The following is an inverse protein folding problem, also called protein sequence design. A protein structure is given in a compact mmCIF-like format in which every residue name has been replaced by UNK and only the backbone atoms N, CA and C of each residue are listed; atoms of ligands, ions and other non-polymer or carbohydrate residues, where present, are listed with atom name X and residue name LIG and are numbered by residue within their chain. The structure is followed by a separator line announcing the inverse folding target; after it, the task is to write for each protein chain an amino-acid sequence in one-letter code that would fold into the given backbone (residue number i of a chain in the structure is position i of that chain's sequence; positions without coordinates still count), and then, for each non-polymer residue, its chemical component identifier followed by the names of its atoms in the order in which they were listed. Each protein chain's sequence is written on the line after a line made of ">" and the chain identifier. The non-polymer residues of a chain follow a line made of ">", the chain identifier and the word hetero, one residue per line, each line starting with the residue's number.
data_IF_539345646959
#
_entry.id   IF_539345646959
#
_cell.length_a   1.000
_cell.length_b   1.000
_cell.length_c   1.000
_cell.angle_alpha   90.00
_cell.angle_beta   90.00
_cell.angle_gamma   90.00
#
_symmetry.space_group_name_H-M   'P 1'
#
loop_
_entity.id
_entity.type
_entity.pdbx_description
1 polymer ?
#
# COMPACT_ATOMS: atom_id res chain seq x y z
N UNK A 1 -51.39 -12.06 -10.31
CA UNK A 1 -50.42 -12.98 -9.42
C UNK A 1 -49.01 -13.09 -10.48
N UNK A 2 -48.04 -12.60 -9.79
CA UNK A 2 -46.30 -13.07 -10.12
C UNK A 2 -45.68 -12.51 -11.47
N UNK A 3 -45.06 -11.05 -10.58
CA UNK A 3 -43.88 -10.20 -10.79
C UNK A 3 -42.61 -11.53 -10.89
N UNK A 4 -42.30 -11.44 -11.89
CA UNK A 4 -40.51 -12.09 -11.64
C UNK A 4 -39.38 -10.77 -11.78
N UNK A 5 -38.84 -10.69 -10.98
CA UNK A 5 -38.03 -9.97 -10.94
C UNK A 5 -36.53 -10.76 -11.72
N UNK A 6 -35.68 -10.27 -12.74
CA UNK A 6 -34.21 -10.43 -12.68
C UNK A 6 -33.23 -9.53 -12.68
N UNK A 7 -33.10 -8.66 -11.40
CA UNK A 7 -32.26 -8.02 -11.35
C UNK A 7 -30.53 -8.56 -11.53
N UNK A 8 -30.09 -8.53 -12.87
CA UNK A 8 -28.47 -8.84 -12.68
C UNK A 8 -27.49 -7.86 -12.30
N UNK A 9 -27.51 -9.08 -10.90
CA UNK A 9 -26.05 -8.59 -9.93
C UNK A 9 -25.11 -9.16 -10.70
N UNK A 10 -24.17 -7.95 -11.84
CA UNK A 10 -22.59 -8.55 -12.37
C UNK A 10 -22.25 -8.83 -10.52
N UNK A 11 -21.75 -10.62 -10.30
CA UNK A 11 -20.94 -10.79 -9.36
C UNK A 11 -19.63 -10.67 -10.62
N UNK A 12 -19.17 -9.60 -9.63
CA UNK A 12 -17.63 -9.21 -10.41
C UNK A 12 -16.88 -10.87 -9.62
N UNK A 13 -15.96 -11.81 -10.25
CA UNK A 13 -15.06 -12.76 -9.47
C UNK A 13 -14.04 -12.07 -9.16
N UNK A 14 -14.47 -11.43 -7.53
CA UNK A 14 -13.12 -11.95 -6.53
C UNK A 14 -12.42 -12.67 -6.68
N UNK A 15 -11.25 -13.03 -7.18
CA UNK A 15 -10.26 -14.06 -6.78
C UNK A 15 -10.21 -14.34 -5.28
N UNK A 16 -10.53 -16.04 -5.28
CA UNK A 16 -10.75 -16.75 -4.08
C UNK A 16 -9.46 -16.27 -3.04
N UNK A 17 -10.62 -16.05 -1.55
CA UNK A 17 -9.52 -15.51 -0.68
C UNK A 17 -8.52 -16.41 -0.13
N UNK A 18 -8.13 -17.68 -1.00
CA UNK A 18 -6.62 -17.99 -0.41
C UNK A 18 -5.80 -17.96 -1.78
N UNK A 19 -6.13 -17.30 -2.97
CA UNK A 19 -4.78 -17.90 -3.91
C UNK A 19 -4.14 -16.69 -4.27
N UNK A 20 -4.37 -15.51 -3.58
CA UNK A 20 -3.76 -14.33 -3.76
C UNK A 20 -2.24 -14.59 -3.10
N UNK A 21 -2.22 -15.17 -1.95
CA UNK A 21 -1.11 -15.40 -1.16
C UNK A 21 -0.21 -16.89 -1.77
N UNK A 22 -0.51 -17.63 -2.48
CA UNK A 22 0.07 -18.31 -3.13
C UNK A 22 0.61 -17.71 -4.92
N UNK A 23 -0.15 -17.16 -5.41
CA UNK A 23 0.04 -16.13 -6.72
C UNK A 23 1.44 -15.26 -6.01
N UNK A 24 1.43 -14.65 -5.10
CA UNK A 24 2.39 -13.73 -4.41
C UNK A 24 3.96 -14.82 -4.54
N UNK A 25 3.38 -15.99 -3.71
CA UNK A 25 4.76 -16.88 -3.22
C UNK A 25 4.83 -17.59 -5.00
N UNK A 26 4.79 -17.63 -5.73
CA UNK A 26 4.77 -18.49 -7.28
C UNK A 26 5.59 -17.11 -7.68
N UNK A 27 5.22 -16.03 -7.66
CA UNK A 27 5.49 -14.60 -8.34
C UNK A 27 6.97 -14.93 -7.57
N UNK A 28 7.27 -14.30 -6.46
CA UNK A 28 8.39 -14.32 -5.60
C UNK A 28 9.45 -15.40 -5.74
N UNK A 29 9.18 -16.36 -6.10
CA UNK A 29 10.06 -17.94 -6.51
C UNK A 29 10.59 -17.32 -7.77
N UNK A 30 9.88 -16.76 -8.50
CA UNK A 30 10.74 -17.11 -9.73
C UNK A 30 11.14 -16.01 -10.16
N UNK A 31 10.46 -14.44 -9.84
CA UNK A 31 11.68 -13.35 -10.27
C UNK A 31 12.57 -13.00 -8.99
N UNK A 32 12.84 -13.68 -8.24
CA UNK A 32 13.67 -13.19 -7.09
C UNK A 32 14.00 -14.60 -6.00
N UNK A 33 14.52 -15.79 -7.09
CA UNK A 33 14.90 -17.07 -6.34
C UNK A 33 15.75 -17.14 -5.18
N UNK A 34 15.12 -18.04 -4.09
CA UNK A 34 16.44 -17.67 -3.07
C UNK A 34 15.76 -16.50 -2.14
N UNK A 35 14.90 -16.13 -2.51
CA UNK A 35 14.17 -15.05 -1.32
C UNK A 35 13.37 -15.29 -0.35
N UNK A 36 13.50 -16.29 0.92
CA UNK A 36 12.90 -16.70 1.96
C UNK A 36 12.46 -15.47 3.05
N UNK A 37 11.59 -15.30 3.74
CA UNK A 37 11.47 -14.10 5.08
C UNK A 37 11.53 -14.64 5.91
N UNK A 38 11.75 -13.64 7.19
CA UNK A 38 11.71 -14.02 8.53
C UNK A 38 10.13 -13.15 8.75
N UNK A 39 9.47 -12.44 8.06
CA UNK A 39 8.24 -12.16 8.29
C UNK A 39 7.20 -11.85 6.62
N UNK A 40 7.23 -13.55 6.67
CA UNK A 40 6.10 -13.56 5.18
C UNK A 40 6.73 -14.61 4.36
N UNK A 41 6.24 -14.58 2.75
CA UNK A 41 5.51 -13.62 2.28
C UNK A 41 3.79 -14.03 3.39
N UNK A 42 3.62 -12.79 3.32
CA UNK A 42 2.58 -12.63 4.16
C UNK A 42 1.48 -11.38 3.67
N UNK A 43 -0.28 -11.79 4.28
CA UNK A 43 -1.10 -10.82 3.76
C UNK A 43 -0.37 -9.32 4.17
N UNK A 44 -0.14 -8.30 3.67
CA UNK A 44 -0.06 -7.08 4.24
C UNK A 44 -1.41 -6.60 4.96
N UNK A 45 -2.27 -6.43 6.38
CA UNK A 45 -3.36 -6.21 6.71
C UNK A 45 -3.14 -5.20 7.66
N UNK A 46 -3.63 -3.60 7.12
CA UNK A 46 -3.62 -2.62 8.16
C UNK A 46 -4.80 -1.86 7.84
N UNK A 47 -5.64 -1.42 8.65
CA UNK A 47 -7.37 -0.93 8.76
C UNK A 47 -7.25 0.39 7.81
N UNK A 48 -5.89 1.06 7.86
CA UNK A 48 -6.10 2.01 7.05
C UNK A 48 -5.87 2.04 5.68
N UNK A 49 -4.91 1.46 5.28
CA UNK A 49 -4.78 0.49 3.79
C UNK A 49 -5.90 -0.30 3.24
N UNK A 50 -6.84 -1.09 4.00
CA UNK A 50 -7.92 -1.90 4.11
C UNK A 50 -9.20 -0.51 3.21
N UNK A 51 -8.90 0.69 4.22
CA UNK A 51 -9.80 1.54 3.94
C UNK A 51 -10.25 2.52 2.74
N UNK A 52 -8.53 3.15 2.48
CA UNK A 52 -7.96 3.26 1.08
C UNK A 52 -8.19 2.65 0.09
N UNK A 53 -8.26 1.06 0.65
CA UNK A 53 -8.31 0.55 -1.53
C UNK A 53 -8.99 -0.75 -0.87
N UNK A 54 -10.09 -0.25 -1.03
CA UNK A 54 -11.60 -1.37 -0.63
C UNK A 54 -10.81 -2.70 -1.87
N UNK A 55 -11.38 -3.62 -1.15
CA UNK A 55 -10.87 -5.18 -1.85
C UNK A 55 -9.79 -5.71 -2.27
N UNK A 56 -8.69 -4.94 -2.10
CA UNK A 56 -7.33 -5.11 -2.70
C UNK A 56 -6.57 -5.80 -1.77
N UNK A 57 -5.90 -6.27 -1.92
CA UNK A 57 -4.61 -6.91 -1.33
C UNK A 57 -3.51 -6.50 -1.22
N UNK A 58 -2.66 -6.43 -0.31
CA UNK A 58 -1.11 -6.32 -0.82
C UNK A 58 -0.43 -7.13 0.40
N UNK A 59 0.74 -7.94 -0.24
CA UNK A 59 1.71 -8.76 0.45
C UNK A 59 3.11 -7.94 0.83
N UNK A 60 3.27 -8.54 1.66
CA UNK A 60 4.59 -8.57 2.02
C UNK A 60 6.01 -9.13 2.00
N UNK A 61 7.22 -8.97 1.79
CA UNK A 61 7.81 -9.49 2.40
C UNK A 61 9.59 -8.78 2.93
N UNK A 62 9.44 -9.39 4.26
CA UNK A 62 10.81 -8.67 4.44
C UNK A 62 12.08 -9.79 4.89
N UNK A 63 13.37 -9.99 4.15
CA UNK A 63 14.30 -10.88 3.92
C UNK A 63 15.70 -10.16 4.40
N UNK A 64 16.34 -10.85 5.80
CA UNK A 64 17.64 -10.86 5.11
C UNK A 64 18.03 -12.55 5.42
N UNK A 65 18.92 -12.71 4.61
CA UNK A 65 19.68 -14.32 4.20
C UNK A 65 20.14 -14.29 5.77
N UNK A 66 19.25 -15.49 5.59
CA UNK A 66 19.62 -16.07 7.09
C UNK A 66 21.33 -16.54 7.68
N UNK A 67 21.79 -15.78 8.40
CA UNK A 67 22.92 -15.76 8.53
C UNK A 67 23.50 -14.41 9.74
N UNK A 68 24.14 -14.34 10.91
CA UNK A 68 24.54 -13.06 11.29
C UNK A 68 25.24 -11.81 10.73
N UNK A 69 24.39 -11.05 10.27
CA UNK A 69 24.74 -10.21 9.81
C UNK A 69 23.70 -9.36 8.53
N UNK A 70 24.18 -7.58 8.75
CA UNK A 70 23.33 -6.87 7.71
C UNK A 70 23.76 -7.34 6.36
N UNK A 71 23.04 -8.11 5.41
CA UNK A 71 24.30 -8.57 4.61
C UNK A 71 23.23 -7.47 2.95
N UNK A 72 24.12 -7.37 2.30
CA UNK A 72 24.10 -6.24 1.48
C UNK A 72 23.35 -6.63 -0.02
N UNK A 73 21.88 -7.67 0.42
CA UNK A 73 20.82 -8.14 -0.22
C UNK A 73 19.38 -8.60 0.19
N UNK A 74 19.46 -7.54 1.63
CA UNK A 74 17.85 -7.63 1.88
C UNK A 74 16.96 -6.78 1.48
N UNK A 75 15.57 -7.36 1.22
CA UNK A 75 15.20 -6.68 0.35
C UNK A 75 13.47 -6.78 1.59
N UNK A 76 13.21 -5.26 1.03
CA UNK A 76 11.43 -5.12 1.57
C UNK A 76 11.05 -4.73 0.62
N UNK A 77 9.71 -5.47 -0.07
CA UNK A 77 9.23 -5.58 -0.91
C UNK A 77 7.28 -5.68 -0.43
N UNK A 78 6.88 -4.87 -1.42
CA UNK A 78 5.39 -4.61 -1.25
C UNK A 78 5.30 -4.64 -2.68
N UNK A 79 3.89 -5.89 -2.28
CA UNK A 79 3.35 -5.83 -3.95
C UNK A 79 1.69 -5.99 -3.56
N UNK A 80 0.70 -5.36 -4.75
CA UNK A 80 -0.36 -5.36 -5.09
C UNK A 80 -0.44 -7.38 -5.75
N UNK A 81 -1.89 -7.71 -5.72
CA UNK A 81 -2.31 -8.27 -6.59
C UNK A 81 -3.47 -7.68 -7.26
N UNK A 82 -3.33 -8.25 -8.82
CA UNK A 82 -4.65 -7.71 -9.24
C UNK A 82 -5.98 -8.38 -9.73
N UNK A 83 -6.72 -7.56 -10.04
CA UNK A 83 -8.07 -8.70 -10.19
C UNK A 83 -7.61 -9.93 -11.00
N UNK A 84 -6.97 -9.81 -11.91
CA UNK A 84 -6.56 -10.88 -13.05
C UNK A 84 -5.11 -11.58 -12.31
N UNK A 85 -5.20 -11.51 -11.24
CA UNK A 85 -3.82 -12.36 -10.58
C UNK A 85 -2.67 -12.35 -10.76
N UNK A 86 -2.23 -10.71 -11.69
CA UNK A 86 -0.81 -10.75 -11.97
C UNK A 86 -0.37 -9.78 -10.33
N UNK A 87 0.81 -9.81 -10.25
CA UNK A 87 1.53 -9.37 -9.22
C UNK A 87 2.23 -8.24 -9.36
N UNK A 88 2.01 -6.92 -8.99
CA UNK A 88 2.50 -5.68 -9.32
C UNK A 88 3.08 -4.92 -7.81
N UNK A 89 4.50 -5.29 -8.41
CA UNK A 89 5.02 -4.25 -7.22
C UNK A 89 5.09 -2.89 -6.49
N UNK A 90 5.09 -2.64 -5.71
CA UNK A 90 5.26 -1.27 -5.33
C UNK A 90 6.74 -0.46 -5.29
N UNK A 91 6.93 0.53 -5.80
CA UNK A 91 7.99 1.09 -6.35
C UNK A 91 7.91 2.51 -5.76
N UNK A 92 8.87 3.08 -4.95
CA UNK A 92 9.07 3.70 -3.69
C UNK A 92 8.97 5.25 -5.02
N UNK A 93 9.56 5.34 -5.96
CA UNK A 93 9.47 6.42 -6.30
C UNK A 93 8.62 6.71 -7.47
N UNK A 94 7.73 5.70 -7.27
CA UNK A 94 7.12 5.61 -8.85
C UNK A 94 5.26 6.02 -8.23
N UNK A 95 4.29 7.14 -8.11
CA UNK A 95 3.17 6.94 -7.73
C UNK A 95 2.19 6.32 -8.54
N UNK A 96 2.47 5.64 -9.90
CA UNK A 96 1.74 5.15 -10.54
C UNK A 96 1.53 3.54 -9.86
N UNK A 97 2.64 3.47 -8.94
CA UNK A 97 2.57 1.78 -9.03
C UNK A 97 1.41 1.83 -7.57
N UNK A 98 1.17 2.68 -7.19
CA UNK A 98 0.26 2.86 -5.79
C UNK A 98 -1.18 3.49 -5.92
N UNK A 99 -1.31 4.02 -7.42
CA UNK A 99 -2.72 4.04 -8.02
C UNK A 99 -3.88 3.15 -8.07
N UNK A 100 -3.62 2.05 -8.47
CA UNK A 100 -4.29 1.15 -8.35
C UNK A 100 -5.28 0.33 -7.60
N UNK A 101 -7.14 0.75 -7.39
CA UNK A 101 -7.07 0.64 -6.30
C UNK A 101 -7.13 1.56 -5.19
N UNK A 102 -7.00 2.67 -5.20
CA UNK A 102 -6.84 3.67 -4.06
C UNK A 102 -8.21 4.42 -4.48
N UNK A 103 -8.50 4.55 -3.42
CA UNK A 103 -9.80 5.30 -3.64
C UNK A 103 -9.80 7.04 -3.70
N UNK A 104 -10.56 7.78 -4.96
CA UNK A 104 -10.14 8.61 -5.44
C UNK A 104 -10.63 9.87 -4.24
N UNK A 105 -9.52 10.63 -4.20
CA UNK A 105 -9.66 11.74 -2.89
C UNK A 105 -10.30 13.58 -3.53
N UNK A 106 -11.37 13.39 -2.93
CA UNK A 106 -12.75 14.47 -3.20
C UNK A 106 -12.68 15.32 -1.78
N UNK A 107 -12.38 14.64 -0.31
CA UNK A 107 -12.48 15.34 0.52
C UNK A 107 -11.05 15.66 1.15
N UNK A 108 -11.04 16.55 2.15
CA UNK A 108 -9.77 16.47 2.73
C UNK A 108 -9.72 14.94 4.08
N UNK A 109 -10.77 14.35 4.22
CA UNK A 109 -10.69 13.22 5.13
C UNK A 109 -10.11 12.06 4.04
N UNK A 110 -10.46 12.53 2.68
CA UNK A 110 -9.85 11.11 1.43
C UNK A 110 -8.82 11.21 1.61
N UNK A 111 -7.98 12.98 1.57
CA UNK A 111 -6.70 13.05 1.39
C UNK A 111 -5.98 12.56 2.68
N UNK A 112 -6.30 12.92 3.74
CA UNK A 112 -5.88 12.27 5.02
C UNK A 112 -5.63 10.93 4.89
N UNK A 113 -6.76 10.23 4.86
CA UNK A 113 -6.52 8.92 4.95
C UNK A 113 -6.04 7.96 3.65
N UNK A 114 -5.82 8.50 2.43
CA UNK A 114 -4.96 8.01 1.20
C UNK A 114 -3.62 8.43 1.36
N UNK A 115 -3.52 9.57 2.26
CA UNK A 115 -1.61 9.82 2.37
C UNK A 115 -1.09 8.57 3.23
N UNK A 116 -1.81 8.65 4.40
CA UNK A 116 -1.31 7.75 5.29
C UNK A 116 -1.02 6.23 4.96
N UNK A 117 -2.31 5.61 4.11
CA UNK A 117 -2.29 4.39 3.60
C UNK A 117 -1.07 4.01 2.57
N UNK A 118 -0.93 5.24 1.82
CA UNK A 118 0.36 5.37 0.91
C UNK A 118 1.42 5.30 1.37
N UNK A 119 1.78 6.22 2.78
CA UNK A 119 2.94 6.19 3.52
C UNK A 119 2.87 4.74 4.16
N UNK A 120 2.21 3.93 4.65
CA UNK A 120 2.53 3.01 5.64
C UNK A 120 2.47 1.78 4.36
N UNK A 121 2.24 1.96 3.35
CA UNK A 121 2.87 0.57 1.96
C UNK A 121 4.50 1.36 1.40
N UNK A 122 4.74 2.23 1.41
CA UNK A 122 5.62 2.40 0.56
C UNK A 122 7.10 2.54 1.80
N UNK A 123 6.73 3.02 2.95
CA UNK A 123 7.52 2.09 3.98
C UNK A 123 7.70 0.45 4.46
N UNK A 124 7.22 -0.19 3.91
CA UNK A 124 6.90 -1.66 4.40
C UNK A 124 6.62 -1.88 5.55
N UNK A 125 5.74 -1.33 6.43
CA UNK A 125 5.87 -1.27 7.54
C UNK A 125 4.34 -2.16 7.77
N UNK A 126 3.99 -3.12 7.80
CA UNK A 126 2.58 -3.72 8.10
C UNK A 126 2.05 -3.22 9.65
N UNK A 127 2.62 -3.54 10.19
CA UNK A 127 1.81 -3.66 11.54
C UNK A 127 2.49 -2.69 12.22
N UNK A 128 3.46 -1.58 11.67
CA UNK A 128 3.82 -0.37 12.00
C UNK A 128 3.93 -0.21 13.13
N UNK A 129 5.20 -0.78 13.30
CA UNK A 129 5.94 -1.23 14.81
C UNK A 129 7.74 -0.45 14.54
N UNK A 130 7.64 -0.22 13.33
CA UNK A 130 9.04 0.53 13.32
C UNK A 130 8.17 2.67 13.40
N UNK A 131 7.05 2.09 12.46
CA UNK A 131 6.83 3.66 12.40
C UNK A 131 5.17 4.01 12.46
N UNK A 132 4.32 4.11 13.32
CA UNK A 132 2.60 4.38 13.81
C UNK A 132 2.62 5.66 12.84
N UNK A 133 1.93 5.83 12.20
CA UNK A 133 0.70 6.50 11.46
C UNK A 133 -0.64 6.67 12.38
N UNK A 134 -0.96 7.22 12.06
CA UNK A 134 -2.83 7.85 12.94
C UNK A 134 -2.57 8.90 11.90
N UNK A 135 -4.38 8.56 10.98
CA UNK A 135 -4.41 9.30 9.90
C UNK A 135 -4.89 10.89 10.34
N UNK A 136 -5.32 11.19 11.95
CA UNK A 136 -5.30 12.61 11.92
C UNK A 136 -3.81 13.53 12.46
N UNK A 137 -3.00 13.15 12.16
CA UNK A 137 -1.50 13.46 12.59
C UNK A 137 -1.26 13.81 11.02
N UNK A 138 -1.71 13.36 9.86
CA UNK A 138 -1.68 13.80 8.57
C UNK A 138 -1.97 15.05 8.62
N UNK A 139 -1.48 16.53 8.40
CA UNK A 139 -1.70 18.08 8.19
C UNK A 139 -2.33 17.73 6.30
N UNK A 140 -3.11 18.32 6.18
CA UNK A 140 -3.80 18.35 4.82
C UNK A 140 -3.97 19.85 4.46
N UNK A 141 -3.17 20.41 3.41
CA UNK A 141 -3.47 21.40 2.72
C UNK A 141 -4.37 21.28 0.87
N UNK A 142 -4.87 21.98 1.14
CA UNK A 142 -5.93 22.50 -0.06
C UNK A 142 -5.10 23.37 -0.98
N UNK A 143 -4.87 23.53 -2.31
CA UNK A 143 -4.60 24.39 -3.30
C UNK A 143 -4.69 24.25 -4.72
N UNK A 144 -4.77 25.17 -5.60
CA UNK A 144 -5.06 25.47 -6.83
C UNK A 144 -4.51 24.07 -8.01
N UNK A 145 -3.99 23.44 -7.16
CA UNK A 145 -2.95 22.29 -7.97
C UNK A 145 -3.59 21.03 -7.29
N UNK A 146 -3.87 20.56 -6.23
CA UNK A 146 -4.62 19.89 -5.63
C UNK A 146 -4.56 19.50 -4.03
N UNK A 147 -4.21 18.48 -3.83
CA UNK A 147 -3.94 18.21 -1.97
C UNK A 147 -2.62 18.17 -1.47
N UNK A 148 -2.05 18.66 -0.69
CA UNK A 148 -0.45 18.45 -0.17
C UNK A 148 -0.68 17.80 1.17
N UNK A 149 -0.23 16.60 1.35
CA UNK A 149 -0.43 15.57 2.65
C UNK A 149 0.65 15.66 3.40
N UNK A 150 1.11 15.65 4.55
CA UNK A 150 2.30 16.25 5.32
C UNK A 150 1.98 14.95 6.68
N UNK A 151 3.40 14.29 7.06
CA UNK A 151 3.23 13.70 7.93
C UNK A 151 4.80 13.91 8.56
N UNK A 152 4.78 14.47 10.14
CA UNK A 152 5.87 14.80 10.77
C UNK A 152 6.19 13.69 11.83
N UNK A 153 7.41 13.10 11.44
CA UNK A 153 8.22 12.24 12.78
C UNK A 153 8.84 13.42 13.32
N UNK A 154 8.56 14.14 14.68
CA UNK A 154 9.41 14.77 15.18
C UNK A 154 9.35 16.28 14.96
N UNK A 155 10.08 16.21 14.84
CA UNK A 155 10.99 18.20 14.11
C UNK A 155 11.28 18.20 12.97
N UNK A 156 12.15 17.12 12.56
CA UNK A 156 13.19 17.14 11.45
C UNK A 156 12.88 16.37 10.17
N UNK A 157 11.72 15.60 10.26
CA UNK A 157 11.33 14.36 9.63
C UNK A 157 9.97 14.67 9.22
N UNK A 158 9.67 15.23 7.97
CA UNK A 158 8.68 15.34 6.93
C UNK A 158 8.29 14.25 5.80
N UNK A 159 7.13 13.65 5.93
CA UNK A 159 6.70 12.89 4.81
C UNK A 159 6.12 13.51 3.75
N UNK A 160 5.90 13.56 2.62
CA UNK A 160 4.91 14.16 1.44
C UNK A 160 4.47 13.24 0.70
N UNK A 161 2.89 13.24 0.69
CA UNK A 161 2.26 12.84 -0.18
C UNK A 161 1.12 13.66 -1.13
N UNK A 162 1.47 13.93 -2.45
CA UNK A 162 0.77 15.03 -3.41
C UNK A 162 -0.47 14.39 -4.10
N UNK A 163 -1.66 15.15 -4.26
CA UNK A 163 -3.14 14.25 -4.74
C UNK A 163 -2.77 15.66 -6.26
N UNK A 164 -3.23 15.81 -7.10
CA UNK A 164 -3.84 16.15 -8.42
C UNK A 164 -5.41 17.47 -7.71
N UNK A 165 -5.86 18.07 -8.88
CA UNK A 165 -6.88 18.68 -8.65
C UNK A 165 -8.29 17.69 -8.65
N UNK A 166 -8.00 16.50 -9.63
CA UNK A 166 -9.04 15.10 -9.77
C UNK A 166 -8.78 14.26 -8.46
N UNK A 167 -8.07 14.18 -7.88
CA UNK A 167 -7.63 13.30 -6.54
C UNK A 167 -6.37 12.17 -7.04
N UNK A 168 -6.10 12.64 -7.79
CA UNK A 168 -4.95 11.36 -8.41
C UNK A 168 -3.57 11.74 -7.78
N UNK A 169 -3.40 10.72 -7.46
CA UNK A 169 -1.52 10.62 -6.42
C UNK A 169 -1.04 11.09 -7.92
N UNK A 170 0.15 11.96 -7.10
CA UNK A 170 1.05 12.41 -8.30
C UNK A 170 2.46 12.70 -7.91
N UNK A 171 2.94 12.43 -6.17
CA UNK A 171 3.80 12.16 -5.63
C UNK A 171 3.65 11.62 -4.16
N UNK A 172 5.18 11.52 -3.89
CA UNK A 172 5.68 10.65 -2.46
C UNK A 172 6.78 11.14 -2.46
N UNK A 173 7.06 11.42 -1.07
CA UNK A 173 8.20 11.50 -0.76
C UNK A 173 8.30 11.27 0.47
N UNK A 174 8.59 9.70 1.00
CA UNK A 174 8.43 8.88 2.30
C UNK A 174 9.86 9.57 2.79
N UNK A 175 9.89 10.11 4.06
CA UNK A 175 11.16 10.60 4.81
C UNK A 175 10.82 10.00 6.25
N UNK A 176 12.06 9.63 6.47
CA UNK A 176 11.71 8.48 7.62
C UNK A 176 13.52 9.23 8.51
N UNK A 177 12.67 9.17 10.15
CA UNK A 177 14.05 9.68 11.09
C UNK A 177 14.95 8.03 10.82
N UNK A 178 16.32 8.58 10.99
CA UNK A 178 17.14 7.17 11.05
C UNK A 178 16.47 6.57 12.39
N UNK A 179 16.51 5.01 12.20
CA UNK A 179 16.12 4.26 13.27
C UNK A 179 17.55 4.26 14.04
N UNK A 180 17.10 4.46 15.24
CA UNK A 180 18.04 4.41 16.62
C UNK A 180 17.94 2.74 16.96
#
# INVERSE_FOLDING_TARGET
>A
MRTLLVGGCALQLLAPQGGGLQIFKAWLEREHPGYGSDEGPARFRNAIVEAAYPGRRFYYVLTYPRGIGIARNALTLVAQISDRGTVLPLVLTSPATYRPGLKRVVTERDARRAAAAVLILALGDPLQRRWRFEENRVTVERNKNGWVCTYSYGVNYVSRVTFDNHGTLTEIDPRLPAVA
#
